data_IF_364661211489
#
_entry.id   IF_364661211489
#
_cell.length_a   1.000
_cell.length_b   1.000
_cell.length_c   1.000
_cell.angle_alpha   90.00
_cell.angle_beta   90.00
_cell.angle_gamma   90.00
#
_symmetry.space_group_name_H-M   'P 1'
#
loop_
_entity.id
_entity.type
_entity.pdbx_description
1 polymer ?
#
# COMPACT_ATOMS: atom_id res chain seq x y z
N UNK A 1 2.65 -4.49 -11.09
CA UNK A 1 3.64 -3.40 -11.41
C UNK A 1 2.07 -2.71 -10.99
N UNK A 2 1.55 -2.38 -9.82
CA UNK A 2 0.46 -1.17 -9.94
C UNK A 2 1.19 0.18 -9.28
N UNK A 3 0.54 1.37 -9.99
CA UNK A 3 0.98 2.69 -9.30
C UNK A 3 0.76 3.25 -8.07
N UNK A 4 1.42 3.51 -7.04
CA UNK A 4 0.54 3.93 -5.96
C UNK A 4 0.29 5.37 -6.07
N UNK A 5 -0.88 5.37 -6.24
CA UNK A 5 -1.60 6.90 -6.31
C UNK A 5 -1.61 7.80 -4.67
N UNK A 6 -1.30 7.59 -3.92
CA UNK A 6 -1.32 8.40 -2.63
C UNK A 6 0.24 7.83 -1.70
N UNK A 7 0.47 8.35 -0.44
CA UNK A 7 1.40 7.55 0.18
C UNK A 7 1.01 6.65 1.06
N UNK A 8 2.05 5.47 1.01
CA UNK A 8 1.27 4.21 1.37
C UNK A 8 3.01 3.72 2.40
N UNK A 9 2.27 3.07 3.58
CA UNK A 9 3.17 2.56 4.06
C UNK A 9 2.73 1.05 4.19
N UNK A 10 4.03 0.74 3.31
CA UNK A 10 4.26 -1.17 3.71
C UNK A 10 5.15 -2.01 3.97
N UNK A 11 5.01 -2.66 5.41
CA UNK A 11 6.08 -3.76 5.42
C UNK A 11 5.90 -4.57 5.01
N UNK A 12 7.78 -4.53 4.25
CA UNK A 12 7.86 -5.88 3.27
C UNK A 12 8.04 -7.34 4.01
N UNK A 13 8.53 -8.47 3.50
CA UNK A 13 8.77 -9.71 4.19
C UNK A 13 9.67 -9.72 4.75
N UNK A 14 9.85 -9.72 6.10
CA UNK A 14 11.02 -9.91 6.81
C UNK A 14 11.67 -8.60 7.22
N UNK A 15 11.37 -7.17 7.21
CA UNK A 15 11.26 -6.00 7.29
C UNK A 15 10.17 -6.04 8.85
N UNK A 16 11.29 -5.29 9.46
CA UNK A 16 10.79 -4.95 10.88
C UNK A 16 9.66 -3.77 11.20
N UNK A 17 10.09 -3.02 10.05
CA UNK A 17 10.11 -1.73 9.81
C UNK A 17 8.90 -1.63 8.77
N UNK A 18 7.90 -0.74 8.66
CA UNK A 18 7.20 -0.01 7.63
C UNK A 18 8.14 1.00 6.36
N UNK A 19 8.14 0.94 5.45
CA UNK A 19 8.78 1.58 4.07
C UNK A 19 7.41 2.96 3.77
N UNK A 20 8.22 3.72 4.27
CA UNK A 20 7.08 5.06 3.61
C UNK A 20 7.37 4.76 1.79
N UNK A 21 6.30 4.92 0.88
CA UNK A 21 6.29 4.98 -0.53
C UNK A 21 5.36 6.28 -1.03
N UNK A 22 5.79 6.74 -2.11
CA UNK A 22 5.59 8.14 -2.21
C UNK A 22 4.44 7.88 -3.63
N UNK A 23 3.42 8.73 -4.05
CA UNK A 23 2.03 9.06 -4.77
C UNK A 23 3.12 8.77 -5.95
N UNK A 24 2.68 8.07 -7.20
CA UNK A 24 3.48 8.15 -8.17
C UNK A 24 4.26 7.07 -8.11
N UNK A 25 5.30 6.39 -6.96
CA UNK A 25 5.88 5.10 -7.14
C UNK A 25 5.40 4.07 -7.37
N UNK A 26 6.21 3.02 -7.47
CA UNK A 26 5.61 1.58 -8.17
C UNK A 26 5.37 0.33 -6.80
N UNK A 27 4.10 0.38 -6.87
CA UNK A 27 3.91 -0.78 -6.06
C UNK A 27 4.65 -2.42 -6.05
N UNK A 28 5.75 -2.74 -4.95
CA UNK A 28 5.90 -4.28 -6.10
C UNK A 28 4.63 -5.36 -5.55
N UNK A 29 4.58 -6.36 -6.13
CA UNK A 29 3.57 -7.55 -5.95
C UNK A 29 3.35 -7.71 -4.71
N UNK A 30 3.99 -8.11 -3.62
CA UNK A 30 3.95 -8.22 -2.45
C UNK A 30 3.25 -7.47 -1.60
N UNK A 31 3.63 -6.03 -1.85
CA UNK A 31 2.58 -4.61 -1.27
C UNK A 31 1.53 -4.46 -1.73
N UNK A 32 1.54 -4.75 -3.35
CA UNK A 32 0.30 -4.72 -4.23
C UNK A 32 -1.48 -5.19 -3.66
N UNK A 33 -0.88 -6.46 -2.72
CA UNK A 33 -2.29 -7.06 -2.18
C UNK A 33 -2.87 -5.71 -0.89
N UNK A 34 -2.08 -5.47 0.07
CA UNK A 34 -2.13 -4.58 1.13
C UNK A 34 -2.44 -2.90 0.61
N UNK A 35 -1.68 -2.60 -0.35
CA UNK A 35 -1.81 -1.38 -0.99
C UNK A 35 -3.41 -0.92 -1.53
N UNK A 36 -3.78 -2.20 -2.29
CA UNK A 36 -5.17 -2.62 -2.81
C UNK A 36 -5.97 -2.22 -1.87
N UNK A 37 -6.07 -2.68 -0.81
CA UNK A 37 -6.81 -3.14 0.58
C UNK A 37 -7.04 -1.70 1.08
N UNK A 38 -6.09 -1.07 1.26
CA UNK A 38 -6.19 0.43 1.76
C UNK A 38 -6.33 1.40 0.59
N UNK A 39 -6.69 1.12 -0.82
CA UNK A 39 -6.94 2.30 -1.75
C UNK A 39 -5.91 3.17 -2.27
N UNK A 40 -4.89 2.52 -1.79
CA UNK A 40 -3.29 3.53 -2.57
C UNK A 40 -2.93 3.32 -4.00
N UNK A 41 -3.94 2.05 -4.71
CA UNK A 41 -3.43 1.48 -6.19
C UNK A 41 -4.33 2.46 -6.83
N UNK A 42 -3.72 2.61 -7.87
CA UNK A 42 -4.63 3.14 -9.36
C UNK A 42 -5.26 1.89 -9.72
N UNK A 43 -7.05 2.54 -9.65
CA UNK A 43 -7.73 1.58 -9.71
C UNK A 43 -8.38 0.65 -8.52
N UNK A 44 -7.81 0.75 -7.14
CA UNK A 44 -8.41 0.15 -6.36
C UNK A 44 -10.06 1.13 -5.73
N UNK A 45 -10.87 1.33 -6.43
CA UNK A 45 -12.41 1.69 -6.07
C UNK A 45 -13.12 1.15 -4.68
N UNK A 46 -12.54 1.74 -3.41
CA UNK A 46 -13.83 1.45 -2.86
C UNK A 46 -13.60 -0.04 -1.95
N UNK A 47 -12.86 -0.34 -1.14
CA UNK A 47 -13.18 -1.39 0.10
C UNK A 47 -12.06 -0.39 0.99
N UNK A 48 -13.26 0.39 1.80
CA UNK A 48 -12.42 0.77 3.63
C UNK A 48 -11.24 0.13 3.93
N UNK A 49 -11.42 1.29 4.87
CA UNK A 49 -9.73 0.97 5.63
C UNK A 49 -10.09 0.44 6.99
N UNK A 50 -8.82 -0.70 6.68
CA UNK A 50 -9.06 -1.57 8.37
C UNK A 50 -8.06 -1.21 8.87
N UNK A 51 -7.04 -0.17 9.28
CA UNK A 51 -5.94 0.11 9.89
C UNK A 51 -6.36 0.30 11.26
N UNK A 52 -6.70 -1.48 12.51
CA UNK A 52 -6.65 -0.63 13.52
C UNK A 52 -5.12 -0.66 14.17
N UNK A 53 -4.51 0.60 14.14
CA UNK A 53 -3.31 1.14 15.67
C UNK A 53 -4.20 0.84 16.92
N UNK A 54 -4.13 0.17 17.42
CA UNK A 54 -4.66 -0.08 19.34
C UNK A 54 -4.01 -0.88 19.59
#
# INVERSE_FOLDING_TARGET
>A
MATLIKPFKGVKNGEIYPTEFEAGDECPEELEDGARAVGALEGAEEKKPTAPKK
#
